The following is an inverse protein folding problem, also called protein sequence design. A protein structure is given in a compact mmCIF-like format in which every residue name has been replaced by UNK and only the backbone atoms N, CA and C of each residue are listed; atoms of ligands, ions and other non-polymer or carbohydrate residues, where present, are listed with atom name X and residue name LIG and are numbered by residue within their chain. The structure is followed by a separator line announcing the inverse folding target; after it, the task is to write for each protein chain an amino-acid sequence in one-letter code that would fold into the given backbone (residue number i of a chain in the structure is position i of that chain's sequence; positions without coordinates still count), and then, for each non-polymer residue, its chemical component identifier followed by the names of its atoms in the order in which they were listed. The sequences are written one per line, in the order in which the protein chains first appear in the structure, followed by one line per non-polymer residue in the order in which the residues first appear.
data_IF_893384453945
#
_entry.id   IF_893384453945
#
_cell.length_a   1.000
_cell.length_b   1.000
_cell.length_c   1.000
_cell.angle_alpha   90.00
_cell.angle_beta   90.00
_cell.angle_gamma   90.00
#
_symmetry.space_group_name_H-M   'P 1'
#
loop_
_entity.id
_entity.type
_entity.pdbx_description
1 polymer ?
#
# COMPACT_ATOMS: atom_id res chain seq x y z
N UNK A 1 -29.03 18.88 -5.97
CA UNK A 1 -27.49 18.30 -4.85
C UNK A 1 -28.50 17.42 -3.77
N UNK A 2 -27.80 15.81 -4.34
CA UNK A 2 -28.43 14.88 -3.42
C UNK A 2 -27.52 15.02 -1.76
N UNK A 3 -28.18 15.64 -0.70
CA UNK A 3 -27.87 15.70 0.62
C UNK A 3 -27.20 14.40 0.89
N UNK A 4 -25.87 14.24 0.84
CA UNK A 4 -24.69 12.89 1.56
C UNK A 4 -24.65 13.37 2.64
N UNK A 5 -25.49 12.21 3.89
CA UNK A 5 -25.79 12.65 4.89
C UNK A 5 -24.84 11.63 6.08
N UNK A 6 -24.16 11.94 6.51
CA UNK A 6 -23.64 12.55 8.15
C UNK A 6 -24.22 10.61 8.54
N UNK A 7 -22.92 10.33 8.90
CA UNK A 7 -23.50 9.38 10.38
C UNK A 7 -23.34 9.98 11.40
N UNK A 8 -23.95 10.15 12.29
CA UNK A 8 -23.45 10.63 13.67
C UNK A 8 -22.68 9.39 14.34
N UNK A 9 -21.46 9.39 14.94
CA UNK A 9 -20.39 8.56 15.47
C UNK A 9 -20.04 9.23 17.11
N UNK A 10 -20.66 8.70 17.93
CA UNK A 10 -19.44 8.74 19.15
C UNK A 10 -19.35 10.25 19.52
N UNK A 11 -20.58 11.61 19.55
CA UNK A 11 -20.38 13.12 19.59
C UNK A 11 -19.67 13.69 18.26
N UNK A 12 -19.51 12.97 17.12
CA UNK A 12 -19.39 14.23 15.85
C UNK A 12 -19.75 13.55 14.84
N UNK A 13 -19.68 14.46 13.80
CA UNK A 13 -20.08 14.27 12.58
C UNK A 13 -19.54 13.81 10.89
N UNK A 14 -19.75 13.58 10.40
CA UNK A 14 -18.89 12.85 9.05
C UNK A 14 -20.01 13.46 7.64
N UNK A 15 -19.25 13.99 6.81
CA UNK A 15 -19.70 14.65 5.69
C UNK A 15 -18.60 13.95 4.71
N UNK A 16 -19.38 12.87 3.75
CA UNK A 16 -18.73 11.85 2.72
C UNK A 16 -18.80 13.10 1.35
N UNK A 17 -17.40 13.47 1.14
CA UNK A 17 -17.33 14.46 -0.16
C UNK A 17 -17.11 13.98 -1.63
N UNK A 18 -16.41 13.04 -1.40
CA UNK A 18 -16.11 12.50 -2.23
C UNK A 18 -15.31 10.81 -2.62
N UNK A 19 -15.76 9.71 -3.36
CA UNK A 19 -14.88 8.58 -3.47
C UNK A 19 -13.47 8.76 -3.75
N UNK A 20 -12.36 8.04 -3.07
CA UNK A 20 -11.11 8.52 -3.70
C UNK A 20 -11.05 6.88 -3.93
N UNK A 21 -11.44 6.13 -4.22
CA UNK A 21 -10.74 4.64 -3.90
C UNK A 21 -11.37 3.76 -3.88
N UNK A 22 -11.48 2.37 -4.18
CA UNK A 22 -12.38 1.30 -4.11
C UNK A 22 -11.21 0.16 -4.14
N UNK A 23 -10.63 -1.02 -3.15
CA UNK A 23 -9.88 -1.85 -3.00
C UNK A 23 -10.93 -3.45 -2.99
N UNK A 24 -10.06 -4.48 -2.59
CA UNK A 24 -10.85 -5.65 -2.61
C UNK A 24 -11.42 -5.79 -1.39
N UNK A 25 -11.47 -4.87 0.07
CA UNK A 25 -11.96 -5.28 1.17
C UNK A 25 -12.09 -3.69 1.54
N UNK A 26 -12.75 -2.96 0.87
CA UNK A 26 -13.73 -1.61 1.21
C UNK A 26 -12.86 -0.04 0.39
N UNK A 27 -14.15 0.41 0.58
CA UNK A 27 -14.10 1.91 0.29
C UNK A 27 -13.61 2.79 0.55
N UNK A 28 -12.91 3.68 -0.03
CA UNK A 28 -12.18 5.05 0.76
C UNK A 28 -12.96 6.18 0.14
N UNK A 29 -12.98 7.18 0.89
CA UNK A 29 -13.62 8.33 0.73
C UNK A 29 -13.07 9.74 1.18
N UNK A 30 -12.86 10.54 0.71
CA UNK A 30 -12.70 11.70 1.26
C UNK A 30 -14.12 12.32 2.49
N UNK A 31 -13.71 12.46 3.48
CA UNK A 31 -14.93 13.17 4.32
C UNK A 31 -14.10 14.45 5.10
N UNK A 32 -15.42 14.93 5.34
CA UNK A 32 -15.33 16.21 6.61
C UNK A 32 -15.84 15.66 7.54
N UNK A 33 -15.21 15.42 8.86
CA UNK A 33 -15.54 15.74 10.15
C UNK A 33 -15.35 17.07 10.96
N UNK A 34 -16.75 17.00 11.75
CA UNK A 34 -16.94 18.05 12.21
C UNK A 34 -18.00 17.77 13.55
N UNK A 35 -17.87 18.72 14.74
CA UNK A 35 -18.26 18.62 16.05
C UNK A 35 -17.13 19.19 17.07
N UNK A 36 -17.38 19.84 18.26
CA UNK A 36 -16.22 19.90 19.18
C UNK A 36 -15.32 18.57 20.01
N UNK A 37 -16.05 17.10 19.78
CA UNK A 37 -15.67 16.58 20.25
C UNK A 37 -14.78 15.55 19.30
N UNK A 38 -15.12 16.06 18.10
CA UNK A 38 -14.33 14.69 16.80
C UNK A 38 -12.63 14.66 17.06
N UNK A 39 -11.82 13.70 17.17
CA UNK A 39 -10.50 13.23 17.55
C UNK A 39 -10.16 13.07 15.86
N UNK A 40 -10.93 13.70 14.79
CA UNK A 40 -10.41 13.80 13.43
C UNK A 40 -10.15 15.22 13.03
N UNK A 41 -8.92 15.03 12.64
CA UNK A 41 -8.71 16.43 11.40
C UNK A 41 -9.80 16.43 10.51
N UNK A 42 -10.04 17.68 10.52
CA UNK A 42 -11.34 18.30 9.07
C UNK A 42 -11.43 17.68 8.18
N UNK A 43 -10.52 17.58 7.52
CA UNK A 43 -10.38 16.69 5.86
C UNK A 43 -9.43 15.94 6.78
N UNK A 44 -9.80 14.27 5.91
CA UNK A 44 -9.44 12.93 5.91
C UNK A 44 -9.97 12.11 5.06
N UNK A 45 -9.04 10.83 4.73
CA UNK A 45 -9.65 9.54 3.92
C UNK A 45 -10.49 8.56 5.16
N UNK A 46 -11.39 8.14 4.58
CA UNK A 46 -12.21 7.22 5.66
C UNK A 46 -11.89 6.17 4.44
N UNK A 47 -11.61 4.63 5.22
CA UNK A 47 -11.55 3.13 4.71
C UNK A 47 -12.84 3.17 5.30
N UNK A 48 -13.58 2.18 4.90
CA UNK A 48 -14.99 1.62 5.49
C UNK A 48 -14.33 0.65 4.80
N UNK A 49 -15.22 -1.40 5.58
CA UNK A 49 -15.18 -2.10 4.90
C UNK A 49 -16.10 -2.35 3.98
N UNK A 50 -16.11 -2.62 3.11
CA UNK A 50 -17.51 -3.04 1.89
C UNK A 50 -16.83 -3.88 0.44
N UNK A 51 -16.59 -5.33 1.21
CA UNK A 51 -16.43 -6.18 0.69
C UNK A 51 -16.83 -6.37 -1.24
N UNK A 52 -16.24 -6.27 -2.12
CA UNK A 52 -17.08 -6.17 -3.79
C UNK A 52 -17.64 -7.76 -3.32
N UNK A 53 -19.23 -7.51 -3.64
CA UNK A 53 -19.84 -8.91 -4.16
C UNK A 53 -19.86 -8.95 -5.50
N UNK A 54 -18.74 -10.03 -5.60
CA UNK A 54 -18.45 -10.13 -6.71
C UNK A 54 -19.26 -11.83 -7.77
N UNK A 55 -19.80 -12.04 -6.14
CA UNK A 55 -20.77 -13.38 -6.27
C UNK A 55 -21.74 -12.97 -5.44
N UNK A 56 -22.93 -13.22 -5.82
CA UNK A 56 -24.43 -13.20 -4.74
C UNK A 56 -24.48 -14.23 -3.79
N UNK A 57 -23.35 -15.27 -3.58
CA UNK A 57 -22.88 -16.07 -2.83
C UNK A 57 -22.50 -16.68 -2.02
N UNK A 58 -21.07 -14.90 -1.68
CA UNK A 58 -20.16 -15.67 -0.54
C UNK A 58 -21.09 -15.64 0.84
N UNK A 59 -20.47 -16.93 1.27
CA UNK A 59 -20.93 -16.94 2.98
C UNK A 59 -20.49 -16.17 3.75
N UNK A 60 -21.81 -16.19 5.01
CA UNK A 60 -21.20 -15.44 6.11
C UNK A 60 -19.73 -15.55 6.64
N UNK A 61 -19.99 -16.73 6.79
CA UNK A 61 -18.48 -17.23 7.14
C UNK A 61 -17.40 -16.33 6.26
N UNK A 62 -16.98 -16.19 5.08
CA UNK A 62 -15.99 -15.80 4.07
C UNK A 62 -15.93 -14.64 4.06
N UNK A 63 -17.07 -13.31 4.91
CA UNK A 63 -17.32 -11.89 4.97
C UNK A 63 -17.05 -11.60 6.37
N UNK A 64 -17.10 -12.69 7.38
CA UNK A 64 -16.15 -12.51 8.53
C UNK A 64 -14.88 -12.71 8.53
N UNK A 65 -14.37 -13.36 7.85
CA UNK A 65 -13.24 -13.54 8.01
C UNK A 65 -12.35 -12.14 7.11
N UNK A 66 -12.89 -11.75 6.21
CA UNK A 66 -12.66 -10.53 5.62
C UNK A 66 -12.64 -9.28 6.22
N UNK A 67 -13.24 -9.62 7.30
CA UNK A 67 -13.67 -8.57 7.95
C UNK A 67 -13.06 -8.32 9.02
N UNK A 68 -12.72 -9.40 9.49
CA UNK A 68 -10.99 -9.46 10.72
C UNK A 68 -9.44 -9.28 9.93
N UNK A 69 -9.49 -9.81 8.64
CA UNK A 69 -8.72 -9.66 7.86
C UNK A 69 -8.54 -7.85 7.77
N UNK A 70 -9.52 -6.65 7.77
CA UNK A 70 -9.51 -5.84 7.22
C UNK A 70 -8.95 -4.92 8.81
N UNK A 71 -9.89 -4.96 9.72
CA UNK A 71 -9.69 -4.92 11.07
C UNK A 71 -7.90 -5.11 11.73
N UNK A 72 -7.40 -6.45 11.16
CA UNK A 72 -5.83 -6.56 10.80
C UNK A 72 -4.88 -5.51 10.41
N UNK A 73 -4.90 -5.24 9.39
CA UNK A 73 -4.48 -4.58 8.35
C UNK A 73 -4.64 -3.05 8.78
N UNK A 74 -5.90 -2.65 9.43
CA UNK A 74 -5.85 -1.51 10.04
C UNK A 74 -5.17 -1.16 11.39
N UNK A 75 -5.28 -2.37 12.28
CA UNK A 75 -3.90 -2.28 13.64
C UNK A 75 -2.54 -2.22 13.15
N UNK A 76 -2.18 -3.05 12.24
CA UNK A 76 -0.39 -2.97 11.69
C UNK A 76 -0.16 -1.81 11.19
N UNK A 77 -1.16 -1.40 10.73
CA UNK A 77 -0.80 -0.04 9.87
C UNK A 77 -0.53 0.82 11.16
N UNK A 78 -1.69 1.42 11.91
CA UNK A 78 -1.68 1.99 12.81
C UNK A 78 -0.84 2.31 13.70
N UNK A 79 -0.07 0.80 14.34
CA UNK A 79 1.02 0.60 15.35
C UNK A 79 2.38 1.17 14.04
N UNK A 80 2.22 0.73 13.19
CA UNK A 80 3.57 1.04 12.22
C UNK A 80 3.79 2.31 11.76
N UNK A 81 2.65 2.91 11.66
CA UNK A 81 2.80 4.34 10.92
C UNK A 81 2.86 5.67 12.47
N UNK A 82 2.91 5.09 13.62
CA UNK A 82 2.59 5.39 15.23
C UNK A 82 4.48 5.51 15.15
N UNK A 83 5.62 4.80 15.43
CA UNK A 83 6.32 4.42 14.76
C UNK A 83 7.15 4.54 14.23
N UNK A 84 6.88 4.63 12.93
CA UNK A 84 7.38 5.27 11.78
C UNK A 84 6.24 6.08 10.69
N UNK A 85 6.43 7.37 11.32
CA UNK A 85 5.49 8.23 10.40
C UNK A 85 6.05 8.94 9.73
N UNK A 86 6.92 8.77 8.99
CA UNK A 86 8.04 8.89 7.84
C UNK A 86 7.64 7.97 6.91
N UNK A 87 7.27 7.14 7.06
CA UNK A 87 7.01 5.93 6.01
C UNK A 87 5.62 5.26 5.90
N UNK A 88 4.98 5.01 6.85
CA UNK A 88 3.49 4.81 6.83
C UNK A 88 2.51 5.29 6.54
N UNK A 89 1.69 5.70 5.79
CA UNK A 89 0.99 6.03 5.47
C UNK A 89 -0.76 6.41 7.12
N UNK A 90 -0.57 7.64 7.60
CA UNK A 90 -1.26 7.59 9.10
C UNK A 90 -2.57 7.19 9.18
N UNK A 91 -2.25 6.50 10.29
CA UNK A 91 -3.76 6.16 11.00
C UNK A 91 -4.06 7.26 11.81
N UNK A 92 -5.19 8.03 11.82
CA UNK A 92 -5.53 9.02 13.07
C UNK A 92 -6.89 7.97 13.73
N UNK A 93 -7.40 7.74 13.22
CA UNK A 93 -8.24 6.86 14.11
C UNK A 93 -9.00 5.37 13.62
N UNK A 94 -9.10 4.80 14.60
CA UNK A 94 -10.32 3.27 14.25
C UNK A 94 -11.37 3.13 14.95
N UNK A 95 -12.09 2.87 13.79
CA UNK A 95 -13.85 2.30 14.27
C UNK A 95 -13.99 1.23 13.73
N UNK A 96 -13.53 0.21 14.33
CA UNK A 96 -13.25 -1.30 14.35
C UNK A 96 -14.18 -2.30 14.63
N UNK A 97 -15.00 -1.65 15.68
CA UNK A 97 -16.52 -2.49 16.68
C UNK A 97 -17.54 -1.54 15.88
N UNK A 98 -17.49 -0.56 14.68
CA UNK A 98 -18.37 -0.27 14.42
C UNK A 98 -19.09 -1.00 13.28
N UNK A 99 -20.33 -1.08 12.79
CA UNK A 99 -20.59 -2.08 11.81
C UNK A 99 -21.28 -1.04 10.51
N UNK A 100 -20.70 -0.96 9.24
CA UNK A 100 -19.45 -1.79 8.90
C UNK A 100 -18.37 -0.99 9.56
N UNK A 101 -17.03 -1.66 9.72
CA UNK A 101 -15.53 -1.40 10.71
C UNK A 101 -15.21 -0.26 9.85
N UNK A 102 -14.83 0.77 10.11
CA UNK A 102 -14.23 1.59 9.52
C UNK A 102 -12.45 2.35 10.49
N UNK A 103 -11.66 3.01 9.23
CA UNK A 103 -10.80 3.77 9.76
C UNK A 103 -10.32 4.74 9.52
N UNK A 104 -9.74 5.83 9.73
CA UNK A 104 -9.10 7.17 9.02
C UNK A 104 -8.20 7.21 8.96
N UNK A 105 -7.37 7.93 7.92
CA UNK A 105 -6.21 8.20 7.46
C UNK A 105 -6.21 9.68 7.44
N UNK A 106 -4.73 9.98 7.23
CA UNK A 106 -4.67 11.88 7.09
C UNK A 106 -4.83 11.76 5.56
N UNK A 107 -5.46 12.61 5.09
CA UNK A 107 -5.45 12.77 3.48
C UNK A 107 -4.07 13.15 3.15
N UNK A 108 -3.74 12.46 1.80
CA UNK A 108 -2.53 12.31 1.19
C UNK A 108 -3.48 13.50 -0.11
N UNK A 109 -2.12 14.34 -0.55
CA UNK A 109 -2.66 14.95 -2.02
C UNK A 109 -2.68 14.36 -3.12
N UNK A 110 -2.04 12.98 -3.54
CA UNK A 110 -2.21 12.66 -4.46
C UNK A 110 -1.83 10.90 -4.40
N UNK A 111 -1.79 10.11 -5.18
CA UNK A 111 -1.05 8.63 -5.22
C UNK A 111 0.24 8.60 -5.96
N UNK A 112 0.59 7.65 -5.88
CA UNK A 112 2.03 7.68 -6.97
C UNK A 112 1.83 7.54 -8.41
N UNK A 113 0.76 6.56 -8.94
CA UNK A 113 0.02 6.84 -10.42
C UNK A 113 -0.36 7.61 -10.34
N UNK A 114 -0.90 8.52 -10.46
CA UNK A 114 -1.55 10.02 -10.48
C UNK A 114 -0.27 10.95 -10.87
N UNK A 115 1.18 10.76 -10.20
CA UNK A 115 2.09 11.51 -10.12
C UNK A 115 3.00 11.07 -11.26
N UNK A 116 3.49 9.81 -11.23
CA UNK A 116 3.59 9.09 -12.46
C UNK A 116 3.01 9.98 -13.97
N UNK A 117 2.25 9.74 -13.89
CA UNK A 117 0.92 10.47 -15.07
C UNK A 117 0.60 11.85 -15.54
N UNK A 118 1.32 12.12 -14.10
CA UNK A 118 1.02 13.58 -14.72
C UNK A 118 3.12 14.15 -14.82
N UNK A 119 3.17 13.18 -15.03
CA UNK A 119 5.08 13.37 -15.08
C UNK A 119 5.64 14.25 -13.60
N UNK A 120 6.53 13.31 -13.61
CA UNK A 120 7.89 13.27 -12.75
C UNK A 120 8.86 13.82 -13.22
N UNK A 121 9.73 14.97 -12.01
CA UNK A 121 11.05 15.79 -12.32
C UNK A 121 11.82 14.37 -11.74
N UNK A 122 13.30 14.69 -12.06
CA UNK A 122 14.30 13.32 -11.46
C UNK A 122 14.44 13.78 -9.80
N UNK A 123 14.70 14.54 -9.11
CA UNK A 123 14.30 14.49 -7.80
C UNK A 123 13.33 14.00 -7.21
N UNK A 124 12.00 14.36 -7.64
CA UNK A 124 10.79 13.01 -7.59
C UNK A 124 10.87 12.05 -7.44
N UNK A 125 11.50 11.81 -8.54
CA UNK A 125 11.57 9.76 -9.21
C UNK A 125 13.14 9.52 -8.13
N UNK A 126 13.88 9.78 -7.90
CA UNK A 126 15.10 9.29 -6.84
C UNK A 126 14.11 9.62 -5.58
N UNK A 127 13.47 10.82 -5.28
CA UNK A 127 13.05 10.58 -3.97
C UNK A 127 11.47 9.74 -3.52
N UNK A 128 10.80 9.30 -4.55
CA UNK A 128 10.32 8.57 -4.51
C UNK A 128 10.20 6.76 -4.58
N UNK A 129 11.73 6.55 -5.22
CA UNK A 129 12.42 5.74 -4.93
C UNK A 129 12.94 4.87 -3.49
N UNK A 130 13.35 6.12 -2.96
CA UNK A 130 14.09 6.19 -1.36
C UNK A 130 13.13 6.33 -0.73
N UNK A 131 12.28 6.75 -0.77
CA UNK A 131 10.86 7.10 0.48
C UNK A 131 10.51 5.60 0.64
N UNK A 132 10.19 4.95 -0.61
CA UNK A 132 9.84 3.78 -0.91
C UNK A 132 10.42 2.68 -0.24
N UNK A 133 11.69 2.37 -0.75
CA UNK A 133 12.57 1.50 -0.21
C UNK A 133 13.06 1.58 1.44
N UNK A 134 12.84 2.88 1.88
CA UNK A 134 12.81 3.18 3.63
C UNK A 134 11.55 2.46 4.02
N UNK A 135 9.97 2.61 3.28
CA UNK A 135 9.23 2.59 4.16
C UNK A 135 8.96 0.69 3.82
N UNK A 136 9.74 0.32 2.70
CA UNK A 136 9.72 -1.75 2.80
C UNK A 136 10.59 -2.32 3.58
N UNK A 137 11.74 -1.58 3.91
CA UNK A 137 12.26 -1.91 4.84
C UNK A 137 12.22 -1.82 6.19
N UNK A 138 11.04 -0.84 6.75
CA UNK A 138 10.69 -0.67 7.83
C UNK A 138 9.85 -2.18 8.28
N UNK A 139 9.21 -2.15 7.33
CA UNK A 139 8.20 -3.33 7.21
C UNK A 139 8.70 -4.52 7.05
N UNK A 140 9.64 -4.97 6.57
CA UNK A 140 10.80 -6.13 6.59
C UNK A 140 11.15 -5.72 7.91
N UNK A 141 11.95 -5.17 8.65
CA UNK A 141 12.46 -4.68 10.05
C UNK A 141 11.50 -5.43 11.09
N UNK A 142 10.59 -5.33 10.58
CA UNK A 142 9.10 -5.53 11.62
C UNK A 142 8.42 -6.87 11.60
N UNK A 143 9.24 -7.57 10.81
CA UNK A 143 8.74 -9.23 10.05
C UNK A 143 7.47 -8.85 9.64
N UNK A 144 7.26 -8.24 8.58
CA UNK A 144 6.18 -8.00 8.12
C UNK A 144 6.61 -8.12 6.84
N UNK A 145 5.64 -8.98 5.53
CA UNK A 145 6.11 -8.30 3.95
C UNK A 145 4.57 -7.79 3.62
N UNK A 146 4.86 -6.53 2.40
CA UNK A 146 3.71 -5.96 2.15
C UNK A 146 2.54 -7.05 1.29
N UNK A 147 3.02 -7.55 0.51
CA UNK A 147 2.90 -8.47 -0.74
C UNK A 147 1.78 -7.95 -2.06
N UNK A 148 1.21 -6.22 -1.96
CA UNK A 148 0.99 -5.75 -2.40
C UNK A 148 1.25 -4.34 -3.39
N UNK A 149 2.69 -4.10 -3.06
CA UNK A 149 3.54 -2.95 -3.44
C UNK A 149 2.75 -2.38 -4.68
N UNK A 150 2.34 -1.20 -4.96
CA UNK A 150 1.82 -0.61 -6.39
C UNK A 150 1.72 1.01 -6.12
N UNK A 151 1.40 1.89 -7.45
CA UNK A 151 1.94 3.06 -7.33
C UNK A 151 0.28 3.33 -6.96
N UNK A 152 -0.94 2.86 -7.25
CA UNK A 152 -2.12 2.53 -6.29
C UNK A 152 -1.45 3.65 -4.64
N UNK A 153 -0.71 2.37 -4.04
CA UNK A 153 -1.12 2.12 -2.84
C UNK A 153 0.25 2.78 -1.90
N UNK A 154 0.97 3.85 -2.85
CA UNK A 154 2.39 4.83 -2.31
C UNK A 154 1.29 5.92 -2.47
N UNK A 155 1.49 6.84 -1.39
CA UNK A 155 0.21 8.22 -0.88
C UNK A 155 1.41 9.09 -1.28
N UNK A 156 1.30 10.63 -2.09
CA UNK A 156 1.87 11.59 -1.71
C UNK A 156 1.38 12.67 -0.81
N UNK A 157 2.32 13.29 0.14
CA UNK A 157 1.83 13.58 1.13
C UNK A 157 2.09 15.45 1.09
N UNK A 158 1.14 16.47 2.11
CA UNK A 158 1.94 17.77 1.87
C UNK A 158 3.51 17.82 2.25
N UNK A 159 4.18 17.17 3.05
CA UNK A 159 5.09 17.52 3.67
C UNK A 159 6.50 16.93 2.15
N UNK A 160 5.84 16.54 0.83
CA UNK A 160 6.63 16.17 0.40
C UNK A 160 7.37 14.40 0.37
N UNK A 161 6.64 13.94 0.89
CA UNK A 161 7.25 12.47 1.74
C UNK A 161 5.69 11.40 0.81
N UNK A 162 6.56 10.43 0.23
CA UNK A 162 5.30 9.30 0.11
C UNK A 162 6.02 7.96 0.84
N UNK A 163 4.93 8.04 1.07
CA UNK A 163 4.23 7.17 1.78
C UNK A 163 3.47 5.81 1.83
N UNK A 164 3.62 4.50 2.29
CA UNK A 164 3.05 2.94 1.87
C UNK A 164 2.08 3.24 2.60
N UNK A 165 0.30 2.63 1.93
CA UNK A 165 -0.51 2.44 2.31
C UNK A 165 -1.18 0.63 2.44
N UNK A 166 -2.50 0.48 2.78
CA UNK A 166 -2.99 -0.33 2.31
C UNK A 166 -2.22 -1.83 2.75
N UNK A 167 -2.58 -2.23 4.16
CA UNK A 167 -1.73 -3.44 4.48
C UNK A 167 -2.87 -4.45 4.31
N UNK A 168 -3.91 -4.96 3.52
CA UNK A 168 -4.86 -5.49 3.01
C UNK A 168 -4.20 -7.37 2.95
N UNK A 169 -3.04 -7.21 2.23
CA UNK A 169 -2.01 -8.58 2.09
C UNK A 169 -0.98 -8.69 3.08
N UNK A 170 -0.54 -7.66 3.85
CA UNK A 170 0.13 -7.97 5.13
C UNK A 170 0.12 -10.02 5.69
N UNK A 171 1.84 -10.36 5.63
CA UNK A 171 1.53 -11.59 6.16
C UNK A 171 2.73 -10.50 7.19
N UNK A 172 2.27 -11.49 8.60
CA UNK A 172 3.43 -11.58 9.48
C UNK A 172 4.50 -13.00 9.18
N UNK A 173 5.91 -12.39 9.79
CA UNK A 173 6.86 -13.94 9.52
C UNK A 173 6.70 -14.47 11.00
N UNK A 174 6.38 -13.93 12.10
CA UNK A 174 6.54 -14.21 13.28
C UNK A 174 5.56 -15.30 13.61
N UNK A 175 4.79 -15.53 13.29
CA UNK A 175 3.39 -15.93 13.17
C UNK A 175 3.18 -17.50 12.68
N UNK A 176 3.37 -18.28 12.92
CA UNK A 176 3.29 -19.58 12.14
C UNK A 176 1.74 -19.88 12.35
N UNK A 177 0.70 -18.91 11.61
CA UNK A 177 -0.60 -18.96 11.27
C UNK A 177 -1.17 -19.65 10.59
N UNK A 178 -0.22 -20.88 9.74
CA UNK A 178 -0.70 -21.52 8.75
C UNK A 178 -2.60 -21.40 8.31
N UNK A 179 -3.08 -20.90 8.98
CA UNK A 179 -4.47 -20.31 9.07
C UNK A 179 -5.01 -19.18 8.29
N UNK A 180 -4.55 -18.37 7.57
CA UNK A 180 -4.67 -17.02 6.95
C UNK A 180 -3.76 -17.41 5.79
N UNK A 181 -3.24 -18.47 5.30
CA UNK A 181 -3.11 -18.98 3.82
C UNK A 181 -4.40 -19.34 3.05
N UNK A 182 -5.22 -18.10 3.07
CA UNK A 182 -6.33 -18.09 2.63
C UNK A 182 -5.99 -17.69 1.19
N UNK A 183 -6.28 -18.85 -0.07
CA UNK A 183 -5.81 -18.91 -1.30
C UNK A 183 -6.06 -17.63 -1.51
N UNK A 184 -4.98 -16.96 -1.87
CA UNK A 184 -5.12 -15.64 -2.78
C UNK A 184 -5.44 -16.08 -4.12
N UNK A 185 -6.73 -17.06 -4.11
CA UNK A 185 -7.58 -17.22 -5.66
C UNK A 185 -8.64 -16.24 -5.29
N UNK A 186 -9.13 -15.53 -3.87
CA UNK A 186 -10.37 -14.73 -3.70
C UNK A 186 -9.73 -14.04 -4.82
N UNK A 187 -10.38 -13.98 -6.07
CA UNK A 187 -10.81 -13.12 -7.11
C UNK A 187 -9.79 -11.55 -7.31
N UNK A 188 -8.80 -12.04 -8.20
CA UNK A 188 -8.10 -10.42 -8.78
C UNK A 188 -7.40 -10.44 -8.19
N UNK A 189 -6.58 -10.36 -6.79
CA UNK A 189 -5.84 -9.45 -6.20
C UNK A 189 -4.56 -9.74 -6.26
N UNK A 190 -4.43 -8.73 -7.26
CA UNK A 190 -2.93 -8.70 -7.26
C UNK A 190 -3.11 -8.05 -8.70
N UNK A 191 -2.62 -6.91 -9.03
CA UNK A 191 -2.11 -6.20 -9.90
C UNK A 191 -1.09 -6.84 -10.91
N UNK A 192 -1.83 -8.01 -11.57
CA UNK A 192 -1.40 -8.57 -12.38
C UNK A 192 0.44 -8.72 -12.68
N UNK A 193 0.77 -7.01 -12.94
CA UNK A 193 2.19 -7.03 -13.58
C UNK A 193 3.17 -6.49 -12.08
N UNK A 194 2.87 -6.57 -10.84
CA UNK A 194 3.23 -6.12 -10.24
C UNK A 194 3.53 -7.40 -8.86
N UNK A 195 2.47 -8.16 -8.94
CA UNK A 195 2.68 -9.61 -8.59
C UNK A 195 3.93 -10.50 -8.87
N UNK A 196 4.41 -11.18 -8.06
CA UNK A 196 5.65 -11.79 -8.37
C UNK A 196 5.58 -12.82 -9.20
N UNK A 197 5.93 -13.19 -10.03
CA UNK A 197 5.67 -14.24 -11.38
C UNK A 197 5.69 -15.73 -10.83
N UNK A 198 6.80 -16.08 -10.08
CA UNK A 198 6.72 -17.14 -9.43
C UNK A 198 5.85 -17.22 -7.94
N UNK A 199 5.36 -16.76 -7.93
CA UNK A 199 4.39 -17.11 -6.30
C UNK A 199 3.25 -17.19 -7.34
N UNK A 200 2.63 -16.15 -8.28
CA UNK A 200 1.68 -16.20 -9.08
C UNK A 200 1.86 -17.49 -9.54
N UNK A 201 2.55 -18.20 -10.19
CA UNK A 201 3.04 -19.56 -10.53
C UNK A 201 2.49 -21.05 -9.71
N UNK A 202 2.68 -20.82 -8.28
CA UNK A 202 2.28 -21.12 -7.19
C UNK A 202 3.70 -22.18 -6.72
N UNK A 203 4.72 -21.82 -7.11
CA UNK A 203 5.75 -22.44 -7.31
C UNK A 203 6.73 -22.30 -5.63
N UNK A 204 6.32 -21.40 -5.15
CA UNK A 204 7.63 -20.11 -4.04
C UNK A 204 6.38 -19.75 -2.95
N UNK A 205 6.53 -19.61 -2.17
CA UNK A 205 5.46 -19.08 -0.87
C UNK A 205 6.39 -17.40 -1.35
N UNK A 206 5.50 -15.93 -0.66
CA UNK A 206 5.70 -14.73 -0.57
C UNK A 206 6.90 -14.72 0.56
N UNK A 207 7.90 -13.83 0.15
CA UNK A 207 9.22 -14.10 0.67
C UNK A 207 9.58 -12.01 0.90
N UNK A 208 10.70 -12.09 1.43
CA UNK A 208 11.64 -10.60 1.51
C UNK A 208 11.72 -10.47 -0.74
N UNK A 209 11.90 -10.71 -1.53
CA UNK A 209 12.47 -11.25 -2.75
C UNK A 209 10.81 -10.67 -3.28
N UNK A 210 9.40 -10.85 -3.13
CA UNK A 210 8.36 -10.85 -3.81
C UNK A 210 8.08 -9.45 -4.04
N UNK A 211 8.17 -8.56 -2.34
CA UNK A 211 8.37 -7.18 -2.35
C UNK A 211 9.30 -6.55 -3.20
N UNK A 212 10.43 -7.17 -3.35
CA UNK A 212 11.37 -6.56 -4.14
C UNK A 212 11.38 -6.71 -5.54
N UNK A 213 10.25 -7.52 -5.86
CA UNK A 213 9.90 -8.07 -7.44
C UNK A 213 9.12 -6.77 -7.81
N UNK A 214 8.33 -6.66 -6.70
CA UNK A 214 7.36 -5.44 -7.13
C UNK A 214 7.48 -3.88 -6.95
N UNK A 215 8.82 -3.80 -5.91
CA UNK A 215 9.56 -2.61 -5.89
C UNK A 215 10.23 -2.34 -7.80
N UNK A 216 10.78 -3.40 -8.03
CA UNK A 216 11.28 -3.28 -9.28
C UNK A 216 10.50 -2.60 -10.45
N UNK A 217 9.16 -3.31 -10.35
CA UNK A 217 8.09 -2.82 -11.45
C UNK A 217 7.95 -1.50 -11.09
N UNK A 218 7.64 -0.76 -9.80
CA UNK A 218 7.62 0.62 -9.72
C UNK A 218 8.45 1.27 -10.07
N UNK A 219 9.48 0.95 -9.73
CA UNK A 219 11.07 1.86 -10.05
C UNK A 219 11.15 2.00 -11.81
N UNK A 220 10.61 0.76 -12.17
CA UNK A 220 10.36 1.03 -13.61
C UNK A 220 9.31 1.86 -14.51
N UNK A 221 8.25 1.98 -13.82
CA UNK A 221 6.99 2.14 -14.15
C UNK A 221 7.73 4.30 -13.77
N UNK A 222 8.19 4.42 -12.58
CA UNK A 222 8.50 6.06 -12.30
C UNK A 222 9.39 6.31 -13.47
N UNK A 223 10.63 5.88 -14.19
CA UNK A 223 11.64 6.03 -15.11
C UNK A 223 11.10 6.03 -16.45
N UNK A 224 9.68 5.53 -16.53
CA UNK A 224 9.22 5.24 -17.55
C UNK A 224 9.66 3.96 -18.77
N UNK A 225 9.79 3.29 -18.30
CA UNK A 225 9.96 1.73 -18.55
C UNK A 225 10.97 1.70 -19.20
N UNK A 226 10.57 1.33 -20.81
CA UNK A 226 11.57 1.27 -21.93
C UNK A 226 12.00 2.24 -21.87
N UNK A 227 11.77 3.33 -22.04
CA UNK A 227 12.64 4.95 -21.69
C UNK A 227 13.64 5.23 -20.38
N UNK A 228 13.67 3.92 -19.38
CA UNK A 228 14.51 4.35 -18.16
C UNK A 228 15.61 3.85 -18.84
N UNK A 229 17.08 5.18 -17.97
CA UNK A 229 18.37 5.29 -18.02
C UNK A 229 18.82 3.51 -17.77
N UNK A 230 19.39 3.36 -18.51
CA UNK A 230 20.00 1.92 -18.62
C UNK A 230 20.97 1.48 -17.07
N UNK A 231 21.50 2.45 -16.69
CA UNK A 231 21.57 1.96 -14.77
C UNK A 231 20.36 1.76 -14.48
N UNK A 232 19.49 1.84 -14.51
CA UNK A 232 17.82 2.18 -13.46
C UNK A 232 17.38 0.49 -14.44
N UNK A 233 17.67 0.72 -15.69
CA UNK A 233 16.96 -1.09 -16.20
C UNK A 233 17.56 -1.84 -15.74
N UNK A 234 18.83 -1.83 -15.49
CA UNK A 234 20.10 -3.09 -14.96
C UNK A 234 19.31 -3.65 -13.28
N UNK A 235 18.30 -2.00 -12.40
CA UNK A 235 18.60 -2.54 -11.04
C UNK A 235 17.33 -3.18 -12.01
N UNK A 236 15.78 -2.39 -12.37
CA UNK A 236 14.84 -3.31 -12.17
C UNK A 236 14.83 -4.31 -12.80
N UNK A 237 15.58 -4.87 -13.88
CA UNK A 237 16.17 -6.18 -14.56
C UNK A 237 16.31 -7.53 -13.40
N UNK A 238 16.94 -6.95 -12.54
CA UNK A 238 17.50 -8.20 -11.30
C UNK A 238 16.64 -7.99 -10.30
N UNK A 239 15.83 -6.87 -10.21
CA UNK A 239 14.40 -7.21 -9.11
C UNK A 239 13.60 -7.96 -9.60
N UNK A 240 13.38 -8.34 -10.77
CA UNK A 240 12.33 -8.54 -11.68
C UNK A 240 12.31 -10.12 -12.48
N UNK A 241 13.66 -10.44 -11.74
CA UNK A 241 13.61 -11.92 -12.47
C UNK A 241 12.91 -13.35 -12.25
N UNK A 242 12.62 -13.65 -12.96
CA UNK A 242 12.18 -14.91 -12.72
C UNK A 242 11.88 -16.05 -11.09
N UNK A 243 13.26 -16.22 -11.18
CA UNK A 243 13.52 -17.08 -10.10
C UNK A 243 14.12 -15.80 -8.66
N UNK A 244 13.32 -16.04 -7.65
CA UNK A 244 13.46 -15.26 -6.37
C UNK A 244 14.94 -15.31 -5.98
N UNK A 245 15.74 -16.21 -5.84
CA UNK A 245 17.14 -16.38 -5.95
C UNK A 245 17.79 -15.67 -6.33
N UNK A 246 18.01 -15.25 -7.77
CA UNK A 246 18.65 -14.54 -8.58
C UNK A 246 18.36 -13.02 -8.56
N UNK A 247 17.38 -12.92 -7.39
CA UNK A 247 16.74 -11.35 -6.95
C UNK A 247 17.93 -10.31 -5.94
N UNK A 248 17.58 -9.30 -5.43
CA UNK A 248 18.58 -9.09 -3.90
C UNK A 248 18.17 -9.83 -3.22
N UNK A 249 19.26 -9.85 -2.35
CA UNK A 249 18.70 -10.50 -0.55
C UNK A 249 17.95 -9.81 -0.01
N UNK A 250 18.00 -8.40 0.12
CA UNK A 250 17.34 -7.45 0.94
C UNK A 250 17.10 -6.01 0.12
N UNK A 251 16.58 -5.38 1.27
CA UNK A 251 16.01 -3.80 0.88
C UNK A 251 17.08 -2.81 0.79
N UNK A 252 17.94 -3.58 1.54
CA UNK A 252 19.64 -2.86 1.66
C UNK A 252 20.26 -2.72 0.82
N UNK A 253 20.27 -4.06 0.43
CA UNK A 253 21.17 -4.42 -0.89
C UNK A 253 20.69 -3.86 -2.39
N UNK A 254 19.33 -3.80 -2.35
CA UNK A 254 18.44 -2.67 -3.46
C UNK A 254 18.63 -1.15 -3.28
N UNK A 255 18.77 -0.83 -2.11
CA UNK A 255 18.87 0.65 -1.90
C UNK A 255 20.41 0.71 -2.40
N UNK A 256 21.43 0.11 -1.88
CA UNK A 256 22.70 0.32 -2.80
C UNK A 256 22.81 0.27 -3.88
N UNK A 257 22.41 -0.55 -4.71
CA UNK A 257 22.60 -0.73 -6.00
C UNK A 257 21.84 0.42 -6.40
N UNK A 258 20.56 0.75 -6.37
CA UNK A 258 19.71 2.12 -7.03
C UNK A 258 20.58 3.41 -6.85
N UNK A 259 21.16 3.63 -5.37
CA UNK A 259 21.76 4.56 -5.22
C UNK A 259 22.92 4.86 -5.97
N UNK A 260 24.18 3.50 -6.27
CA UNK A 260 25.23 3.50 -7.43
C UNK A 260 24.79 3.67 -8.53
N UNK A 261 23.61 3.45 -8.94
CA UNK A 261 23.28 3.47 -10.17
C UNK A 261 22.71 5.21 -10.06
N UNK A 262 22.15 5.83 -9.85
CA UNK A 262 21.62 7.24 -9.72
C UNK A 262 22.92 8.30 -9.55
N UNK A 263 23.64 7.81 -8.77
CA UNK A 263 25.28 8.31 -8.84
C UNK A 263 25.74 8.61 -9.97
N UNK A 264 25.65 7.31 -10.95
CA UNK A 264 26.82 6.92 -12.15
C UNK A 264 25.78 8.40 -13.58
N UNK A 265 24.36 7.94 -12.79
CA UNK A 265 23.25 8.84 -13.79
C UNK A 265 23.88 10.26 -13.81
N UNK A 266 23.83 11.13 -12.77
CA UNK A 266 24.46 12.17 -12.47
C UNK A 266 25.99 12.57 -12.78
N UNK A 267 27.10 11.75 -13.24
CA UNK A 267 28.14 12.19 -13.96
C UNK A 267 28.23 11.94 -15.37
N UNK A 268 27.31 11.36 -16.24
CA UNK A 268 27.16 11.67 -17.63
C UNK A 268 26.23 12.61 -17.85
#
# INVERSE_FOLDING_TARGET
MKNNITNELDGYRILVLNKLGAGGFGMVHKVFAYGDESPLTRLCARKVFSPSDNNNNTELKEIAALEERFSLEARIQCELSQKHPQHIAPIIHLELDNNPPSFFMKLAKSNLEDMISSGMDEHQKQKAVFDILNAVKVIHDNNYLHRDIKPANILFYPDFTFKISDFGLVKDLDEDRATLQTDIRIGGMGTGRYLDKEVADNRVPFTVQSDIYSIGQVIYDIYGGRNAPDQIKQVCEKCITYFQEDRYNSIDDLMDAFGKAVTKMECN
#
